data_IF_162653350177
#
_entry.id   IF_162653350177
#
_cell.length_a   1.000
_cell.length_b   1.000
_cell.length_c   1.000
_cell.angle_alpha   90.00
_cell.angle_beta   90.00
_cell.angle_gamma   90.00
#
_symmetry.space_group_name_H-M   'P 1'
#
loop_
_entity.id
_entity.type
_entity.pdbx_description
1 polymer ?
#
# COMPACT_ATOMS: atom_id res chain seq x y z
N UNK A 1 13.93 -7.93 17.86
CA UNK A 1 13.22 -9.56 17.54
C UNK A 1 13.46 -10.88 18.32
N UNK A 2 12.12 -11.40 18.39
CA UNK A 2 12.91 -12.54 18.92
C UNK A 2 12.50 -13.68 17.98
N UNK A 3 13.51 -14.69 18.52
CA UNK A 3 13.82 -16.28 17.19
C UNK A 3 12.39 -16.69 17.44
N UNK A 4 11.51 -16.62 18.59
CA UNK A 4 10.04 -16.91 18.96
C UNK A 4 9.50 -16.49 17.51
N UNK A 5 9.16 -15.21 17.33
CA UNK A 5 8.31 -14.90 15.55
C UNK A 5 9.00 -14.98 14.66
N UNK A 6 10.03 -15.57 14.57
CA UNK A 6 10.85 -16.44 12.84
C UNK A 6 9.92 -17.39 12.82
N UNK A 7 9.56 -18.68 14.05
CA UNK A 7 9.37 -19.59 13.81
C UNK A 7 7.88 -19.33 13.64
N UNK A 8 7.09 -18.94 14.17
CA UNK A 8 5.79 -18.63 13.80
C UNK A 8 5.28 -18.13 12.06
N UNK A 9 6.28 -17.25 11.85
CA UNK A 9 6.09 -16.75 10.56
C UNK A 9 6.16 -17.82 9.60
N UNK A 10 7.45 -18.73 9.90
CA UNK A 10 7.78 -19.97 9.16
C UNK A 10 6.87 -20.88 8.69
N UNK A 11 5.62 -20.96 9.78
CA UNK A 11 4.28 -21.76 9.78
C UNK A 11 3.19 -21.00 8.81
N UNK A 12 3.51 -19.68 8.40
CA UNK A 12 2.53 -19.38 7.01
C UNK A 12 3.11 -19.39 5.73
N UNK A 13 4.39 -19.69 5.50
CA UNK A 13 4.84 -20.20 4.46
C UNK A 13 4.55 -21.20 3.67
N UNK A 14 4.16 -21.84 2.41
CA UNK A 14 4.23 -23.11 1.76
C UNK A 14 5.00 -23.92 2.29
N UNK A 15 5.02 -24.85 2.61
CA UNK A 15 6.12 -25.88 2.63
C UNK A 15 6.35 -26.60 1.46
N UNK A 16 7.68 -26.94 1.28
CA UNK A 16 8.09 -27.45 -0.24
C UNK A 16 6.97 -28.48 -0.93
N UNK A 17 6.18 -29.20 -0.22
CA UNK A 17 5.38 -30.17 -0.82
C UNK A 17 4.04 -29.50 -1.38
N UNK A 18 3.60 -28.18 -0.28
CA UNK A 18 2.35 -27.90 -0.49
C UNK A 18 2.98 -26.45 -2.10
N UNK A 19 3.97 -26.68 -2.07
CA UNK A 19 4.82 -25.19 -3.33
C UNK A 19 4.48 -26.74 -4.69
N UNK A 20 5.02 -27.76 -4.21
CA UNK A 20 4.97 -28.52 -5.96
C UNK A 20 3.43 -28.97 -6.15
N UNK A 21 2.84 -29.29 -5.25
CA UNK A 21 1.43 -29.50 -5.40
C UNK A 21 0.75 -28.13 -6.19
N UNK A 22 0.72 -26.55 -5.66
CA UNK A 22 0.54 -25.69 -6.19
C UNK A 22 1.31 -24.93 -6.91
N UNK A 23 2.36 -25.29 -7.52
CA UNK A 23 3.29 -24.88 -8.67
C UNK A 23 2.41 -23.91 -9.53
N UNK A 24 1.47 -24.25 -10.46
CA UNK A 24 0.68 -23.66 -11.46
C UNK A 24 0.23 -22.14 -10.91
N UNK A 25 -0.88 -22.43 -9.55
CA UNK A 25 -1.23 -21.71 -9.44
C UNK A 25 -0.31 -20.25 -8.38
N UNK A 26 0.69 -20.83 -7.71
CA UNK A 26 1.94 -19.96 -7.37
C UNK A 26 2.60 -19.13 -8.94
N UNK A 27 2.61 -19.98 -9.87
CA UNK A 27 3.20 -19.54 -11.00
C UNK A 27 2.36 -18.37 -11.39
N UNK A 28 0.88 -18.66 -11.39
CA UNK A 28 -0.40 -17.76 -12.25
C UNK A 28 0.04 -16.48 -11.17
N UNK A 29 0.19 -16.76 -9.85
CA UNK A 29 -0.04 -15.39 -8.71
C UNK A 29 1.33 -14.61 -9.20
N UNK A 30 2.61 -15.34 -9.17
CA UNK A 30 4.05 -14.36 -9.83
C UNK A 30 3.52 -13.80 -10.76
N UNK A 31 3.01 -14.14 -11.84
CA UNK A 31 2.77 -13.56 -13.07
C UNK A 31 1.67 -12.12 -13.48
N UNK A 32 0.48 -12.42 -12.54
CA UNK A 32 -0.42 -11.24 -12.23
C UNK A 32 -0.01 -10.51 -11.34
N UNK A 33 0.75 -10.62 -10.14
CA UNK A 33 1.20 -9.78 -9.36
C UNK A 33 2.77 -8.44 -10.14
N UNK A 34 3.09 -9.30 -11.11
CA UNK A 34 4.30 -8.83 -12.13
C UNK A 34 3.30 -7.55 -13.13
N UNK A 35 2.45 -8.16 -13.37
CA UNK A 35 1.53 -7.57 -14.60
C UNK A 35 0.91 -6.25 -13.42
N UNK A 36 0.32 -6.49 -12.55
CA UNK A 36 -0.58 -5.49 -11.35
C UNK A 36 0.82 -4.54 -10.92
N UNK A 37 1.83 -5.28 -10.62
CA UNK A 37 2.64 -4.08 -10.19
C UNK A 37 3.19 -2.99 -12.20
N UNK A 38 3.04 -2.93 -12.64
CA UNK A 38 3.29 -2.07 -13.91
C UNK A 38 1.53 -1.16 -13.81
N UNK A 39 0.83 -2.30 -13.99
CA UNK A 39 -0.36 -1.42 -14.25
C UNK A 39 -0.22 -0.61 -12.99
N UNK A 40 -0.37 -0.74 -11.51
CA UNK A 40 -0.15 0.30 -10.74
C UNK A 40 0.64 1.01 -10.49
N UNK A 41 1.85 0.93 -11.06
CA UNK A 41 2.62 2.18 -11.01
C UNK A 41 2.19 2.98 -12.78
N UNK A 42 1.68 2.73 -13.70
CA UNK A 42 1.54 3.67 -15.06
C UNK A 42 0.23 4.32 -14.28
N UNK A 43 -0.96 3.95 -13.79
CA UNK A 43 -2.07 4.21 -13.43
C UNK A 43 -1.82 5.82 -12.22
N UNK A 44 -0.90 4.79 -11.32
CA UNK A 44 -1.08 6.17 -10.17
C UNK A 44 0.04 7.18 -10.51
N UNK A 45 0.95 7.17 -11.50
CA UNK A 45 1.73 7.81 -11.83
C UNK A 45 1.04 8.77 -12.86
N UNK A 46 0.09 8.46 -13.58
CA UNK A 46 -0.87 9.06 -14.76
C UNK A 46 -1.54 10.40 -13.73
N UNK A 47 -2.35 9.51 -12.98
CA UNK A 47 -3.22 9.85 -11.36
C UNK A 47 -2.48 11.58 -10.79
N UNK A 48 -1.58 11.00 -10.38
CA UNK A 48 -0.53 11.92 -10.06
C UNK A 48 -0.37 13.06 -10.59
N UNK A 49 -0.32 12.66 -11.93
CA UNK A 49 -0.12 13.77 -13.30
C UNK A 49 -1.39 14.55 -13.89
N UNK A 50 -2.37 14.13 -13.73
CA UNK A 50 -3.65 14.39 -13.86
C UNK A 50 -4.33 15.11 -12.82
N UNK A 51 -3.83 14.73 -11.59
CA UNK A 51 -4.36 15.57 -10.06
C UNK A 51 -3.52 16.75 -10.04
N UNK A 52 -2.25 17.07 -10.70
CA UNK A 52 -1.35 18.17 -9.92
C UNK A 52 -1.60 19.14 -11.49
N UNK A 53 -2.84 18.72 -12.27
CA UNK A 53 -2.85 19.98 -13.19
C UNK A 53 -4.02 20.00 -13.29
N UNK A 54 -4.87 19.33 -12.51
CA UNK A 54 -6.31 19.88 -12.28
C UNK A 54 -6.90 21.39 -11.13
N UNK A 55 -7.07 22.23 -12.02
CA UNK A 55 -6.91 23.74 -10.86
C UNK A 55 -8.58 23.24 -9.92
N UNK A 56 -9.76 22.89 -11.11
CA UNK A 56 -10.71 22.94 -10.10
C UNK A 56 -10.77 22.02 -8.72
N UNK A 57 -9.81 21.54 -8.23
CA UNK A 57 -9.82 20.40 -7.15
C UNK A 57 -9.95 21.33 -5.85
N UNK A 58 -10.35 20.92 -4.94
CA UNK A 58 -10.18 21.77 -3.93
C UNK A 58 -8.89 21.29 -2.82
N UNK A 59 -8.15 22.04 -2.28
CA UNK A 59 -6.63 21.87 -1.99
C UNK A 59 -6.73 20.50 -1.14
N UNK A 60 -7.63 20.50 -0.47
CA UNK A 60 -7.62 19.25 0.35
C UNK A 60 -7.77 17.68 -0.21
N UNK A 61 -8.65 17.48 -1.43
CA UNK A 61 -9.03 16.78 -2.19
C UNK A 61 -7.78 16.28 -2.62
N UNK A 62 -7.18 17.65 -3.09
CA UNK A 62 -5.91 17.12 -4.25
C UNK A 62 -4.56 16.66 -3.10
N UNK A 63 -4.48 17.22 -1.75
CA UNK A 63 -3.53 16.77 -1.03
C UNK A 63 -3.95 15.20 -0.59
N UNK A 64 -5.23 14.71 -0.34
CA UNK A 64 -5.61 13.33 0.03
C UNK A 64 -5.35 12.43 -1.39
N UNK A 65 -5.82 12.96 -2.48
CA UNK A 65 -5.82 11.98 -3.56
C UNK A 65 -3.94 11.76 -4.26
N UNK A 66 -3.33 12.95 -3.47
CA UNK A 66 -1.75 12.70 -4.42
C UNK A 66 -1.40 11.59 -2.91
N UNK A 67 -1.83 11.72 -1.71
CA UNK A 67 -1.36 10.88 -0.51
C UNK A 67 -1.71 9.43 -0.95
N UNK A 68 -3.14 9.02 -1.45
CA UNK A 68 -3.12 7.92 -2.32
C UNK A 68 -2.47 7.06 -3.07
N UNK A 69 -2.31 8.21 -4.04
CA UNK A 69 -1.72 7.81 -5.02
C UNK A 69 -0.11 6.89 -4.97
N UNK A 70 0.60 7.96 -3.69
CA UNK A 70 2.12 7.75 -3.60
C UNK A 70 1.93 6.84 -2.98
N UNK A 71 0.97 6.55 -2.00
CA UNK A 71 0.91 5.04 -1.22
C UNK A 71 0.75 4.52 -2.03
N UNK A 72 -0.18 4.35 -2.86
CA UNK A 72 -0.59 2.85 -4.31
C UNK A 72 1.14 2.26 -4.79
N UNK A 73 1.84 3.93 -5.14
CA UNK A 73 3.22 3.63 -6.07
C UNK A 73 4.20 2.86 -5.18
N UNK A 74 4.22 3.28 -3.69
CA UNK A 74 4.79 2.19 -2.56
C UNK A 74 4.90 0.82 -2.92
N UNK A 75 3.09 0.50 -3.15
CA UNK A 75 2.54 -0.64 -3.00
C UNK A 75 3.15 -1.54 -4.55
N UNK A 76 3.08 -0.35 -6.04
CA UNK A 76 3.36 -0.97 -7.20
C UNK A 76 5.04 -1.30 -6.89
N UNK A 77 5.77 -0.16 -6.37
CA UNK A 77 7.16 -0.58 -6.88
C UNK A 77 7.91 -1.25 -5.64
N UNK A 78 7.46 -1.44 -4.45
CA UNK A 78 7.99 -2.01 -3.67
C UNK A 78 7.45 -3.28 -3.01
N UNK A 79 6.31 -3.74 -2.48
CA UNK A 79 5.50 -4.26 -2.10
C UNK A 79 5.23 -5.77 -3.18
N UNK A 80 4.75 -5.04 -4.14
CA UNK A 80 4.51 -6.19 -5.36
C UNK A 80 5.95 -7.05 -6.02
N UNK A 81 6.79 -6.40 -6.33
CA UNK A 81 7.80 -6.52 -6.58
C UNK A 81 8.75 -7.83 -5.75
N UNK A 82 8.38 -7.23 -4.41
CA UNK A 82 9.22 -7.88 -3.58
C UNK A 82 8.30 -9.02 -2.73
N UNK A 83 7.01 -9.41 -3.04
CA UNK A 83 6.32 -10.55 -3.38
C UNK A 83 6.14 -11.28 -4.23
N UNK A 84 6.64 -11.08 -5.26
CA UNK A 84 6.98 -12.27 -6.34
C UNK A 84 8.77 -12.32 -6.13
N UNK A 85 9.22 -11.92 -5.52
CA UNK A 85 10.64 -12.46 -4.86
C UNK A 85 10.30 -13.68 -3.85
N UNK A 86 9.49 -13.39 -3.28
CA UNK A 86 9.56 -13.90 -2.18
C UNK A 86 8.76 -15.23 -2.86
N UNK A 87 7.84 -15.49 -3.58
CA UNK A 87 7.31 -16.17 -3.89
C UNK A 87 8.03 -17.01 -4.88
N UNK A 88 9.00 -16.43 -5.74
CA UNK A 88 9.87 -16.87 -6.77
C UNK A 88 10.99 -17.74 -5.75
N UNK A 89 11.00 -17.51 -4.43
CA UNK A 89 12.27 -18.30 -3.67
C UNK A 89 11.53 -19.70 -3.24
N UNK A 90 10.53 -19.54 -2.91
CA UNK A 90 9.52 -20.65 -2.30
C UNK A 90 9.70 -21.45 -3.34
N UNK A 91 9.15 -21.29 -4.64
CA UNK A 91 9.05 -22.02 -5.90
C UNK A 91 10.53 -22.76 -6.23
N UNK A 92 11.67 -22.26 -5.74
CA UNK A 92 12.96 -22.51 -6.16
C UNK A 92 13.65 -23.65 -4.72
N UNK A 93 12.64 -23.33 -3.33
CA UNK A 93 12.68 -24.46 -2.24
C UNK A 93 13.87 -23.70 -1.49
N UNK A 94 14.26 -22.62 -1.66
CA UNK A 94 15.08 -21.60 -0.67
C UNK A 94 14.76 -20.51 -0.37
N UNK A 95 13.86 -20.62 0.80
CA UNK A 95 13.01 -19.53 1.22
C UNK A 95 13.88 -18.35 1.68
N UNK A 96 12.99 -17.35 1.94
CA UNK A 96 13.66 -15.80 2.29
C UNK A 96 13.86 -16.02 3.71
N UNK A 97 14.83 -15.67 4.25
CA UNK A 97 15.63 -15.08 5.97
C UNK A 97 14.37 -14.44 6.81
N UNK A 98 14.64 -15.27 7.87
CA UNK A 98 13.28 -14.21 8.34
C UNK A 98 13.17 -12.85 8.68
N UNK A 99 14.85 -12.39 8.73
CA UNK A 99 14.54 -10.94 8.35
C UNK A 99 14.06 -10.30 7.09
N UNK A 100 14.29 -10.95 6.07
CA UNK A 100 13.58 -10.04 4.69
C UNK A 100 12.13 -10.04 4.89
N UNK A 101 11.73 -11.23 5.59
CA UNK A 101 10.62 -11.80 5.49
C UNK A 101 9.97 -10.27 6.36
N UNK A 102 10.34 -10.44 7.70
CA UNK A 102 9.85 -9.27 8.58
C UNK A 102 9.54 -7.90 7.60
N UNK A 103 11.16 -8.07 7.36
CA UNK A 103 10.76 -6.11 6.42
C UNK A 103 9.73 -6.30 5.49
N UNK A 104 9.38 -7.39 4.58
CA UNK A 104 8.40 -7.19 3.75
C UNK A 104 6.78 -7.00 4.14
N UNK A 105 6.60 -8.19 5.23
CA UNK A 105 5.68 -7.77 6.02
C UNK A 105 5.22 -5.97 6.48
N UNK A 106 6.17 -6.15 7.10
CA UNK A 106 6.23 -4.49 7.49
C UNK A 106 6.13 -3.58 6.43
N UNK A 107 6.25 -3.27 4.79
CA UNK A 107 6.18 -2.88 4.07
C UNK A 107 5.02 -2.48 3.47
N UNK A 108 4.71 -4.00 3.02
CA UNK A 108 3.09 -4.27 2.85
C UNK A 108 2.03 -3.65 3.88
N UNK A 109 1.83 -3.92 5.26
CA UNK A 109 0.94 -3.54 6.20
C UNK A 109 1.06 -1.73 6.25
N UNK A 110 2.36 -1.38 6.22
CA UNK A 110 2.86 0.16 6.24
C UNK A 110 2.06 1.12 4.81
N UNK A 111 2.17 0.54 3.62
CA UNK A 111 1.71 1.07 2.65
C UNK A 111 0.18 0.85 2.12
N UNK A 112 0.05 -0.51 3.01
CA UNK A 112 -1.82 -1.37 2.36
C UNK A 112 -3.11 -0.51 3.45
N UNK A 113 -2.16 -0.08 5.03
CA UNK A 113 -2.98 0.48 5.58
C UNK A 113 -3.00 2.12 4.86
N UNK A 114 -1.63 2.72 4.57
CA UNK A 114 -1.59 3.69 4.12
C UNK A 114 -2.80 4.20 3.00
N UNK A 115 -2.78 3.65 2.51
CA UNK A 115 -3.79 3.14 1.30
C UNK A 115 -5.81 3.36 1.79
N UNK A 116 -5.55 1.87 2.31
CA UNK A 116 -7.15 2.32 3.07
C UNK A 116 -7.32 3.70 4.01
N UNK A 117 -6.87 4.15 4.67
CA UNK A 117 -6.65 5.50 5.43
C UNK A 117 -6.87 6.50 4.20
N UNK A 118 -6.34 6.39 3.74
CA UNK A 118 -6.61 7.20 2.21
C UNK A 118 -8.05 7.55 1.90
N UNK A 119 -8.20 6.27 1.43
CA UNK A 119 -9.62 6.34 0.88
C UNK A 119 -10.32 6.93 1.77
N UNK A 120 -10.66 6.04 3.04
CA UNK A 120 -11.77 7.27 4.23
C UNK A 120 -11.04 8.42 4.32
N UNK A 121 -10.20 8.60 4.32
CA UNK A 121 -9.94 10.46 4.41
C UNK A 121 -10.59 11.22 3.47
N UNK A 122 -10.83 10.61 2.05
CA UNK A 122 -11.43 11.34 0.93
C UNK A 122 -12.69 10.91 0.95
N UNK A 123 -13.45 9.67 1.79
CA UNK A 123 -14.66 10.03 1.93
C UNK A 123 -15.33 10.41 2.65
N UNK A 124 -15.10 10.81 3.65
CA UNK A 124 -15.08 11.69 4.84
C UNK A 124 -14.94 13.17 4.12
N UNK A 125 -13.70 13.29 3.34
CA UNK A 125 -13.77 15.12 2.93
C UNK A 125 -14.78 14.99 2.20
N UNK A 126 -15.53 14.13 1.49
CA UNK A 126 -16.35 14.14 0.17
C UNK A 126 -17.58 14.47 1.24
N UNK A 127 -18.14 14.17 2.09
CA UNK A 127 -19.30 13.55 3.22
C UNK A 127 -19.15 14.86 3.38
N UNK A 128 -18.30 15.84 4.43
CA UNK A 128 -18.09 17.25 4.96
C UNK A 128 -18.59 18.37 3.53
N UNK A 129 -17.88 17.94 2.46
CA UNK A 129 -18.22 18.64 1.86
C UNK A 129 -19.23 19.07 0.87
N UNK A 130 -20.50 17.73 0.92
CA UNK A 130 -21.40 18.08 0.76
C UNK A 130 -22.46 18.13 1.64
N UNK A 131 -22.04 17.94 3.16
CA UNK A 131 -23.30 18.48 4.44
C UNK A 131 -23.16 19.61 5.00
N UNK A 132 -21.47 20.30 5.04
CA UNK A 132 -21.32 21.45 5.72
C UNK A 132 -21.62 22.33 4.34
N UNK A 133 -21.44 22.45 3.35
CA UNK A 133 -21.71 24.09 1.98
C UNK A 133 -20.58 24.80 2.68
N UNK A 134 -21.11 25.89 3.02
CA UNK A 134 -20.46 27.23 3.05
C UNK A 134 -19.09 26.90 4.36
N UNK A 135 -19.72 26.05 4.96
CA UNK A 135 -18.84 25.96 6.64
C UNK A 135 -17.52 24.67 6.47
N UNK A 136 -17.74 24.42 5.22
CA UNK A 136 -16.66 22.99 5.20
C UNK A 136 -15.02 23.81 4.95
N UNK A 137 -15.26 25.15 4.34
CA UNK A 137 -14.08 25.58 4.32
C UNK A 137 -13.04 26.04 5.36
N UNK A 138 -14.22 26.92 6.56
CA UNK A 138 -13.50 26.76 7.71
C UNK A 138 -12.88 25.69 8.53
N UNK A 139 -13.80 24.54 8.68
CA UNK A 139 -13.25 23.40 8.87
C UNK A 139 -12.51 22.66 8.22
N UNK A 140 -12.08 22.17 7.27
CA UNK A 140 -11.31 21.96 6.38
C UNK A 140 -10.37 22.70 5.71
N UNK A 141 -9.39 22.62 6.47
CA UNK A 141 -8.35 23.77 5.94
C UNK A 141 -7.11 22.95 5.51
N UNK A 142 -6.27 22.99 4.27
CA UNK A 142 -4.68 22.73 4.12
C UNK A 142 -3.81 22.03 4.89
N UNK A 143 -3.36 23.10 5.91
CA UNK A 143 -3.33 22.39 7.30
C UNK A 143 -3.23 21.62 7.74
N UNK A 144 -4.61 21.16 8.27
CA UNK A 144 -5.24 20.70 8.90
C UNK A 144 -5.12 18.93 8.30
N UNK A 145 -5.58 19.32 7.09
CA UNK A 145 -5.08 17.68 6.25
C UNK A 145 -3.44 17.06 6.03
N UNK A 146 -2.82 18.45 5.83
CA UNK A 146 -1.76 17.92 5.88
C UNK A 146 -1.31 17.09 7.41
N UNK A 147 -1.41 17.72 8.28
CA UNK A 147 -1.15 17.82 10.12
C UNK A 147 -1.73 16.27 10.41
N UNK A 148 -3.01 15.81 9.75
CA UNK A 148 -3.72 14.71 9.52
C UNK A 148 -2.97 13.07 8.65
N UNK A 149 -2.72 13.76 7.39
CA UNK A 149 -1.64 12.85 6.73
C UNK A 149 -0.16 12.60 7.67
N UNK A 150 0.60 13.72 7.78
CA UNK A 150 1.47 13.41 9.05
C UNK A 150 2.08 12.57 10.16
N UNK A 151 0.30 12.61 10.79
CA UNK A 151 0.32 11.80 11.72
C UNK A 151 0.11 10.40 11.57
N UNK A 152 -1.13 10.05 10.42
CA UNK A 152 -1.03 9.14 9.90
C UNK A 152 -0.07 8.51 9.24
N UNK A 153 0.92 8.52 9.26
CA UNK A 153 2.70 8.28 8.33
C UNK A 153 3.24 7.97 9.62
N UNK A 154 3.10 8.49 10.46
CA UNK A 154 4.27 8.42 11.85
C UNK A 154 3.54 7.52 12.33
N UNK A 155 2.25 7.31 13.02
CA UNK A 155 1.48 6.17 13.55
C UNK A 155 1.67 5.00 12.81
N UNK A 156 1.60 4.81 11.52
CA UNK A 156 2.10 3.58 10.89
C UNK A 156 3.86 2.89 10.82
N UNK A 157 4.74 4.18 11.20
CA UNK A 157 6.38 3.74 11.44
C UNK A 157 5.93 3.31 12.48
N UNK A 158 5.70 3.88 13.90
CA UNK A 158 5.53 3.56 15.48
C UNK A 158 4.62 1.87 15.48
N UNK A 159 4.57 1.44 14.19
CA UNK A 159 3.65 -0.32 14.69
C UNK A 159 4.61 -1.20 14.11
#
# INVERSE_FOLDING_TARGET
MNLSSCTELKHYLPSAEDAKDFYSSLLANCVLNALMAVSTVILNCTAIHAVRKACYLSTSLRTLLLNLAISDLGIGLLSQPFYVVVLSKSLQDNPLGCFAYSVFTSVIIFFTSSSLFGVMAISVDRYLALHLHLRYQALVTRSRVFIGVTLLWLSLIHI
#
